data_IF_923106143086
#
_entry.id   IF_923106143086
#
_cell.length_a   1.000
_cell.length_b   1.000
_cell.length_c   1.000
_cell.angle_alpha   90.00
_cell.angle_beta   90.00
_cell.angle_gamma   90.00
#
_symmetry.space_group_name_H-M   'P 1'
#
loop_
_entity.id
_entity.type
_entity.pdbx_description
1 polymer ?
#
# COMPACT_ATOMS: atom_id res chain seq x y z
N UNK A 1 -8.19 29.62 -11.82
CA UNK A 1 -8.51 28.68 -13.22
C UNK A 1 -8.52 27.49 -12.39
N UNK A 2 -10.08 26.99 -11.56
CA UNK A 2 -10.42 26.19 -10.73
C UNK A 2 -10.87 24.64 -11.15
N UNK A 3 -9.88 23.83 -11.18
CA UNK A 3 -9.65 22.49 -11.38
C UNK A 3 -10.69 21.88 -11.53
N UNK A 4 -11.18 21.19 -13.07
CA UNK A 4 -12.72 20.77 -13.23
C UNK A 4 -12.78 19.15 -12.19
N UNK A 5 -13.35 19.72 -11.44
CA UNK A 5 -14.16 18.74 -10.91
C UNK A 5 -15.20 17.97 -11.89
N UNK A 6 -14.37 16.88 -12.28
CA UNK A 6 -15.18 15.78 -13.64
C UNK A 6 -15.92 14.78 -12.76
N UNK A 7 -16.92 15.64 -12.27
CA UNK A 7 -18.19 14.44 -11.92
C UNK A 7 -18.65 14.04 -13.61
N UNK A 8 -18.11 12.78 -13.64
CA UNK A 8 -18.05 11.74 -14.91
C UNK A 8 -20.22 11.63 -14.94
N UNK A 9 -20.65 12.35 -15.86
CA UNK A 9 -21.42 12.70 -16.27
C UNK A 9 -22.45 11.74 -16.87
N UNK A 10 -21.59 10.68 -17.48
CA UNK A 10 -22.11 9.43 -17.56
C UNK A 10 -22.63 8.60 -16.53
N UNK A 11 -21.43 8.29 -15.60
CA UNK A 11 -21.60 7.22 -14.65
C UNK A 11 -22.47 7.72 -13.83
N UNK A 12 -23.07 9.19 -13.51
CA UNK A 12 -24.38 9.58 -12.68
C UNK A 12 -25.38 9.46 -13.48
N UNK A 13 -25.65 9.57 -14.95
CA UNK A 13 -26.60 9.35 -15.64
C UNK A 13 -26.85 7.82 -15.27
N UNK A 14 -26.10 6.92 -15.65
CA UNK A 14 -26.05 5.39 -15.71
C UNK A 14 -26.78 4.90 -14.12
N UNK A 15 -25.91 5.35 -13.11
CA UNK A 15 -26.44 5.39 -11.51
C UNK A 15 -27.98 6.26 -11.22
N UNK A 16 -28.45 6.87 -12.20
CA UNK A 16 -29.37 7.96 -11.98
C UNK A 16 -30.89 6.71 -12.92
N UNK A 17 -30.48 6.14 -13.76
CA UNK A 17 -31.18 5.38 -14.53
C UNK A 17 -31.57 3.98 -13.51
N UNK A 18 -30.56 3.64 -12.79
CA UNK A 18 -30.69 2.39 -12.56
C UNK A 18 -30.81 2.05 -11.27
N UNK A 19 -31.22 3.77 -10.36
CA UNK A 19 -31.96 3.40 -9.28
C UNK A 19 -33.24 4.28 -9.28
N UNK A 20 -33.52 4.42 -10.82
CA UNK A 20 -34.90 4.75 -10.72
C UNK A 20 -35.68 3.52 -11.43
N UNK A 21 -35.07 3.04 -12.48
CA UNK A 21 -35.53 1.05 -12.47
C UNK A 21 -35.83 0.16 -11.06
N UNK A 22 -35.03 0.47 -10.27
CA UNK A 22 -35.26 -0.40 -9.15
C UNK A 22 -36.10 0.09 -8.36
N UNK A 23 -36.50 1.52 -8.16
CA UNK A 23 -37.49 1.53 -7.65
C UNK A 23 -38.97 1.39 -8.63
N UNK A 24 -39.13 0.81 -9.57
CA UNK A 24 -40.13 0.85 -10.72
C UNK A 24 -40.71 1.99 -11.03
N UNK A 25 -39.93 2.77 -11.79
CA UNK A 25 -40.30 4.36 -11.84
C UNK A 25 -40.09 4.62 -13.39
N UNK A 26 -41.16 5.31 -14.10
CA UNK A 26 -40.24 5.39 -15.48
C UNK A 26 -39.93 6.77 -15.54
N UNK A 27 -39.43 7.43 -16.42
CA UNK A 27 -38.84 8.53 -16.83
C UNK A 27 -39.71 9.71 -16.88
N UNK A 28 -40.94 9.15 -16.96
CA UNK A 28 -42.22 10.18 -16.87
C UNK A 28 -42.68 10.05 -15.47
N UNK A 29 -42.75 9.04 -14.72
CA UNK A 29 -42.76 9.40 -13.40
C UNK A 29 -42.13 10.09 -12.46
N UNK A 30 -40.79 9.89 -12.88
CA UNK A 30 -39.30 10.80 -12.21
C UNK A 30 -39.22 12.05 -12.36
N UNK A 31 -39.63 12.57 -13.95
CA UNK A 31 -40.03 13.88 -14.55
C UNK A 31 -41.53 14.43 -13.46
N UNK A 32 -42.30 13.88 -13.24
CA UNK A 32 -43.57 14.35 -12.83
C UNK A 32 -43.38 14.89 -11.29
N UNK A 33 -42.85 13.88 -10.64
CA UNK A 33 -42.62 14.08 -9.00
C UNK A 33 -41.49 14.70 -8.81
N UNK A 34 -40.39 15.37 -9.58
CA UNK A 34 -39.56 16.60 -9.93
C UNK A 34 -39.89 17.52 -10.34
N UNK A 35 -41.07 17.43 -10.83
CA UNK A 35 -41.61 18.83 -11.86
C UNK A 35 -40.88 19.09 -12.60
N UNK A 36 -40.29 18.21 -14.07
CA UNK A 36 -39.34 18.19 -14.78
C UNK A 36 -39.94 17.89 -15.85
N UNK A 37 -39.14 18.00 -17.28
CA UNK A 37 -39.42 17.29 -18.25
C UNK A 37 -39.15 15.84 -18.53
N UNK A 38 -39.78 14.77 -18.93
CA UNK A 38 -39.46 13.79 -19.21
C UNK A 38 -37.63 13.75 -19.97
N UNK A 39 -37.92 14.99 -21.09
CA UNK A 39 -36.49 14.94 -21.89
C UNK A 39 -35.42 15.28 -20.61
N UNK A 40 -35.77 16.19 -20.01
CA UNK A 40 -34.74 16.38 -18.92
C UNK A 40 -33.83 14.96 -18.02
N UNK A 41 -35.04 14.64 -18.02
CA UNK A 41 -34.51 13.19 -16.93
C UNK A 41 -34.08 12.38 -17.84
N UNK A 42 -34.61 12.30 -18.94
CA UNK A 42 -33.79 11.16 -20.45
C UNK A 42 -32.17 12.09 -20.90
N UNK A 43 -32.24 13.34 -20.92
CA UNK A 43 -30.67 13.95 -20.91
C UNK A 43 -29.99 13.51 -19.66
N UNK A 44 -30.13 13.61 -18.62
CA UNK A 44 -29.32 13.36 -17.31
C UNK A 44 -29.02 11.90 -16.99
N UNK A 45 -30.16 11.18 -17.50
CA UNK A 45 -29.28 9.47 -18.04
C UNK A 45 -28.44 8.78 -18.97
N UNK A 46 -28.54 9.98 -19.85
CA UNK A 46 -27.43 9.77 -20.80
C UNK A 46 -26.70 10.24 -20.62
N UNK A 47 -25.88 11.39 -19.95
CA UNK A 47 -24.83 11.95 -18.96
C UNK A 47 -25.07 13.07 -19.89
N UNK A 48 -25.92 14.02 -20.90
CA UNK A 48 -25.81 14.76 -21.86
C UNK A 48 -25.89 16.44 -21.17
N UNK A 49 -26.52 16.35 -20.30
CA UNK A 49 -26.41 17.39 -18.86
C UNK A 49 -26.67 16.83 -17.46
N UNK A 50 -25.92 17.68 -16.49
CA UNK A 50 -26.25 17.20 -14.92
C UNK A 50 -27.89 18.10 -14.74
N UNK A 51 -28.41 17.55 -13.78
CA UNK A 51 -29.56 18.71 -12.96
C UNK A 51 -29.05 20.23 -12.14
N UNK A 52 -30.02 20.27 -11.97
CA UNK A 52 -29.23 21.74 -11.26
C UNK A 52 -29.59 20.72 -9.58
N UNK A 53 -28.50 21.99 -9.01
CA UNK A 53 -28.13 21.53 -7.43
C UNK A 53 -29.30 21.62 -6.38
N UNK A 54 -30.40 22.84 -6.99
CA UNK A 54 -32.04 22.58 -6.35
C UNK A 54 -32.54 21.31 -6.02
N UNK A 55 -32.71 20.91 -7.54
CA UNK A 55 -33.24 19.20 -7.67
C UNK A 55 -32.28 18.19 -7.00
N UNK A 56 -31.04 18.06 -6.79
CA UNK A 56 -30.36 17.11 -6.39
C UNK A 56 -31.04 15.86 -4.99
N UNK A 57 -31.16 17.03 -3.91
CA UNK A 57 -31.78 16.61 -2.72
C UNK A 57 -33.74 15.87 -3.18
N UNK A 58 -34.34 16.40 -3.91
CA UNK A 58 -35.33 16.04 -4.06
C UNK A 58 -35.04 14.39 -4.68
N UNK A 59 -34.22 14.60 -5.70
CA UNK A 59 -34.07 13.63 -6.45
C UNK A 59 -33.12 12.56 -5.60
N UNK A 60 -32.21 12.47 -4.55
CA UNK A 60 -31.79 11.68 -3.40
C UNK A 60 -33.04 10.73 -2.85
N UNK A 61 -34.00 11.84 -2.37
CA UNK A 61 -35.05 11.40 -1.49
C UNK A 61 -36.11 10.67 -2.45
N UNK A 62 -36.68 10.87 -3.68
CA UNK A 62 -37.37 9.83 -4.48
C UNK A 62 -36.72 8.33 -5.05
N UNK A 63 -35.07 8.61 -5.16
CA UNK A 63 -34.32 7.29 -5.14
C UNK A 63 -34.10 6.70 -4.19
N UNK A 64 -34.18 7.33 -3.01
CA UNK A 64 -33.82 6.42 -1.52
C UNK A 64 -32.29 6.20 -1.73
N UNK A 65 -31.29 6.91 -2.11
CA UNK A 65 -30.28 7.70 -2.35
C UNK A 65 -29.60 8.25 -0.85
N UNK A 66 -28.09 8.90 -0.90
CA UNK A 66 -27.67 9.85 -0.36
C UNK A 66 -27.23 10.89 -1.98
N UNK A 67 -27.13 11.90 -1.49
CA UNK A 67 -26.22 13.07 -2.75
C UNK A 67 -25.40 12.71 -3.43
N UNK A 68 -24.64 12.54 -2.26
CA UNK A 68 -22.94 11.72 -2.29
C UNK A 68 -23.04 10.56 -3.33
N UNK A 69 -23.95 9.61 -3.49
CA UNK A 69 -24.18 8.56 -3.77
C UNK A 69 -24.63 8.72 -5.35
N UNK A 70 -25.04 10.35 -5.40
CA UNK A 70 -25.22 10.38 -6.80
C UNK A 70 -24.63 11.15 -7.81
N UNK A 71 -23.57 12.12 -7.07
CA UNK A 71 -22.36 12.84 -7.41
C UNK A 71 -21.15 11.97 -7.73
N UNK A 72 -21.00 10.67 -6.86
CA UNK A 72 -19.85 9.79 -7.16
C UNK A 72 -20.81 8.31 -8.48
N UNK A 73 -21.87 8.72 -8.82
CA UNK A 73 -22.54 7.27 -9.51
C UNK A 73 -22.54 6.01 -9.16
N UNK A 74 -22.21 6.22 -7.12
CA UNK A 74 -21.69 4.70 -7.09
C UNK A 74 -22.58 4.99 -5.53
N UNK A 75 -23.32 3.82 -4.78
CA UNK A 75 -23.15 3.52 -3.77
C UNK A 75 -22.23 3.46 -2.35
N UNK A 76 -21.90 4.64 -1.91
CA UNK A 76 -20.88 5.25 -1.15
C UNK A 76 -21.08 4.94 0.30
N UNK A 77 -20.83 3.70 0.41
CA UNK A 77 -20.96 2.53 1.38
C UNK A 77 -19.73 2.79 2.76
N UNK A 78 -19.91 3.21 4.03
CA UNK A 78 -18.96 3.75 4.85
C UNK A 78 -17.84 2.75 4.15
N UNK A 79 -18.21 1.36 4.70
CA UNK A 79 -17.63 0.21 4.90
C UNK A 79 -16.44 0.33 3.22
N UNK A 80 -17.09 0.43 2.30
CA UNK A 80 -16.01 0.58 0.94
C UNK A 80 -15.25 1.26 1.07
N UNK A 81 -15.36 2.26 1.30
CA UNK A 81 -14.25 3.53 2.08
C UNK A 81 -13.49 3.13 2.95
N UNK A 82 -13.48 2.60 3.60
CA UNK A 82 -12.74 2.14 4.56
C UNK A 82 -11.96 1.17 4.13
N UNK A 83 -12.13 0.09 3.65
CA UNK A 83 -11.49 -0.62 2.87
C UNK A 83 -10.85 -0.42 1.21
N UNK A 84 -10.81 0.60 1.11
CA UNK A 84 -9.77 1.86 0.14
C UNK A 84 -9.00 1.95 0.71
N UNK A 85 -9.23 2.74 1.94
CA UNK A 85 -7.94 3.11 2.44
C UNK A 85 -6.93 2.35 2.72
N UNK A 86 -7.56 1.28 3.64
CA UNK A 86 -6.78 0.48 4.28
C UNK A 86 -6.14 -0.56 2.99
N UNK A 87 -6.01 -0.89 1.67
CA UNK A 87 -5.63 -1.16 0.40
C UNK A 87 -4.09 -0.48 0.48
N UNK A 88 -5.22 0.75 0.10
CA UNK A 88 -3.97 2.57 -0.20
C UNK A 88 -3.11 2.05 0.64
N UNK A 89 -3.18 2.24 2.38
CA UNK A 89 -2.13 2.15 3.06
C UNK A 89 -0.92 1.23 3.42
N UNK A 90 -1.67 -0.18 2.63
CA UNK A 90 -1.10 -1.15 2.50
C UNK A 90 -0.08 -1.78 1.50
N UNK A 91 -0.73 -1.20 0.53
CA UNK A 91 -0.09 -1.00 -0.83
C UNK A 91 1.32 0.53 -0.86
N UNK A 92 0.96 1.35 0.14
CA UNK A 92 2.01 2.60 0.34
C UNK A 92 3.28 1.93 1.43
N UNK A 93 2.82 0.88 2.39
CA UNK A 93 3.53 0.70 3.09
C UNK A 93 4.63 -0.69 2.96
N UNK A 94 3.99 -1.62 1.50
CA UNK A 94 4.60 -2.39 0.48
C UNK A 94 5.76 -1.63 -0.33
N UNK A 95 5.76 -0.87 -0.98
CA UNK A 95 6.32 0.10 -1.77
C UNK A 95 7.81 0.39 -0.78
N UNK A 96 7.26 0.96 0.16
CA UNK A 96 8.80 1.54 1.54
C UNK A 96 9.59 -0.15 1.46
N UNK A 97 8.84 -1.18 1.83
CA UNK A 97 9.44 -2.28 2.15
C UNK A 97 10.10 -3.29 1.61
N UNK A 98 9.96 -2.93 -0.27
CA UNK A 98 10.48 -3.59 -0.94
C UNK A 98 11.98 -2.54 -1.34
N UNK A 99 11.71 -1.23 -1.62
CA UNK A 99 13.18 -0.16 -1.54
C UNK A 99 13.94 -0.97 -0.85
N UNK A 100 13.62 -0.89 0.61
CA UNK A 100 14.28 -1.21 1.77
C UNK A 100 15.29 -2.53 1.46
N UNK A 101 15.04 -3.63 0.81
CA UNK A 101 15.73 -4.83 0.47
C UNK A 101 17.04 -4.62 -0.06
N UNK A 102 16.37 -3.82 -1.35
CA UNK A 102 17.49 -3.74 -2.43
C UNK A 102 19.22 -2.85 -1.40
N UNK A 103 18.57 -1.77 -0.79
CA UNK A 103 20.18 -1.12 -0.09
C UNK A 103 20.44 -2.68 1.02
N UNK A 104 20.13 -3.38 1.63
CA UNK A 104 20.56 -4.23 2.23
C UNK A 104 21.59 -5.38 1.53
N UNK A 105 21.09 -5.13 0.39
CA UNK A 105 21.86 -6.13 -0.65
C UNK A 105 22.99 -5.56 -1.41
N UNK A 106 22.98 -4.22 -1.42
CA UNK A 106 23.90 -3.48 -2.44
C UNK A 106 25.01 -2.85 -1.10
N UNK A 107 24.96 -3.49 0.27
CA UNK A 107 25.59 -2.90 1.22
C UNK A 107 26.61 -4.18 1.90
N UNK A 108 25.96 -5.53 1.21
CA UNK A 108 26.52 -6.46 1.35
C UNK A 108 27.63 -6.71 0.07
N UNK A 109 27.02 -6.33 -0.80
CA UNK A 109 28.32 -6.27 -2.23
C UNK A 109 29.43 -5.42 -1.56
N UNK A 110 29.31 -3.79 -1.16
CA UNK A 110 30.21 -3.70 -1.05
C UNK A 110 31.04 -3.65 -0.01
N UNK A 111 30.71 -4.62 1.27
CA UNK A 111 31.46 -4.98 2.51
C UNK A 111 32.01 -6.11 1.88
N UNK A 112 31.83 -6.85 0.92
CA UNK A 112 32.09 -8.00 0.41
C UNK A 112 34.02 -7.57 -0.42
N UNK A 113 33.61 -6.81 -0.68
CA UNK A 113 34.75 -6.41 -1.71
C UNK A 113 35.85 -5.37 -0.85
N UNK A 114 35.26 -4.59 0.20
CA UNK A 114 36.38 -4.26 1.19
C UNK A 114 37.02 -5.28 1.94
N UNK A 115 36.03 -6.43 2.32
CA UNK A 115 36.81 -7.37 2.53
C UNK A 115 37.94 -8.33 1.78
N UNK A 116 37.73 -8.12 0.77
CA UNK A 116 38.71 -8.91 -0.30
C UNK A 116 39.65 -7.84 -0.51
N UNK A 117 39.73 -6.42 -0.17
CA UNK A 117 40.59 -5.62 -0.61
C UNK A 117 41.11 -5.68 0.84
N UNK A 118 41.01 -5.64 1.81
CA UNK A 118 41.34 -5.80 2.92
C UNK A 118 42.40 -7.14 2.91
N UNK A 119 41.85 -8.12 3.22
CA UNK A 119 42.99 -9.58 2.93
C UNK A 119 43.78 -8.93 1.84
N UNK A 120 43.57 -8.70 0.81
CA UNK A 120 44.79 -8.46 -0.52
C UNK A 120 46.19 -7.61 0.03
N UNK A 121 45.56 -6.23 0.63
CA UNK A 121 46.14 -5.66 1.75
C UNK A 121 47.15 -5.59 2.39
N UNK A 122 46.67 -6.54 3.72
CA UNK A 122 46.96 -6.94 4.85
C UNK A 122 47.51 -8.11 4.79
N UNK A 123 47.67 -9.33 3.89
CA UNK A 123 47.86 -10.51 4.12
C UNK A 123 46.88 -11.69 4.80
N UNK A 124 45.94 -11.10 5.36
CA UNK A 124 45.50 -11.60 6.44
C UNK A 124 44.94 -12.84 6.22
N UNK A 125 44.81 -13.81 7.48
CA UNK A 125 44.52 -15.02 7.18
C UNK A 125 42.97 -15.73 7.17
N UNK A 126 42.49 -16.65 5.95
CA UNK A 126 41.01 -16.62 6.14
C UNK A 126 40.52 -16.70 7.76
N UNK A 127 41.66 -17.75 8.58
CA UNK A 127 40.58 -17.35 10.12
C UNK A 127 39.79 -16.12 10.48
N UNK A 128 40.62 -15.11 9.86
CA UNK A 128 40.78 -13.71 10.70
C UNK A 128 39.59 -13.12 9.86
N UNK A 129 38.78 -13.60 8.39
CA UNK A 129 38.13 -12.64 7.77
C UNK A 129 37.12 -13.54 8.13
N UNK A 130 37.14 -14.79 8.58
CA UNK A 130 35.50 -15.75 8.64
C UNK A 130 35.17 -15.16 10.28
N UNK A 131 35.99 -15.24 11.35
CA UNK A 131 35.69 -14.08 12.51
C UNK A 131 35.00 -13.06 12.55
N UNK A 132 35.31 -12.06 11.76
CA UNK A 132 35.04 -10.78 11.13
C UNK A 132 33.44 -11.04 10.86
N UNK A 133 33.09 -11.83 9.93
CA UNK A 133 31.83 -12.15 8.90
C UNK A 133 30.73 -12.47 9.80
N UNK A 134 31.18 -13.49 11.00
CA UNK A 134 30.30 -14.52 12.38
C UNK A 134 30.41 -14.00 13.01
N UNK A 135 30.57 -12.59 13.44
CA UNK A 135 30.46 -11.31 14.31
C UNK A 135 29.59 -10.56 13.82
N UNK A 136 29.36 -10.32 12.63
CA UNK A 136 28.60 -9.36 11.92
C UNK A 136 27.04 -10.23 11.63
N UNK A 137 27.24 -11.37 11.70
CA UNK A 137 26.09 -12.58 11.09
C UNK A 137 25.29 -12.42 12.67
N UNK A 138 26.55 -12.17 13.31
CA UNK A 138 25.99 -12.23 15.57
C UNK A 138 24.66 -11.24 15.41
N UNK A 139 25.69 -10.16 15.50
CA UNK A 139 25.29 -8.96 16.22
C UNK A 139 23.71 -8.72 15.30
N UNK A 140 23.59 -8.82 13.87
CA UNK A 140 22.60 -8.88 12.97
C UNK A 140 21.31 -9.70 13.42
N UNK A 141 21.38 -10.52 13.90
CA UNK A 141 20.30 -11.69 14.46
C UNK A 141 20.25 -11.31 15.59
N UNK A 142 21.21 -10.53 16.88
CA UNK A 142 20.77 -10.26 17.97
C UNK A 142 19.90 -8.86 17.91
N UNK A 143 20.25 -7.95 16.88
CA UNK A 143 19.67 -7.11 16.91
C UNK A 143 18.26 -7.06 16.48
N UNK A 144 17.56 -8.18 15.42
CA UNK A 144 16.81 -8.83 15.15
C UNK A 144 15.73 -9.34 15.93
N UNK A 145 16.91 -10.23 16.92
CA UNK A 145 16.00 -10.53 18.55
C UNK A 145 15.09 -9.10 19.60
N UNK A 146 15.99 -8.36 19.49
CA UNK A 146 15.63 -7.65 20.01
C UNK A 146 14.74 -6.84 19.40
N UNK A 147 14.12 -6.98 18.36
CA UNK A 147 13.11 -6.17 17.53
C UNK A 147 11.74 -7.10 17.63
N UNK A 148 11.72 -8.16 17.15
CA UNK A 148 11.06 -9.43 16.62
C UNK A 148 10.91 -10.09 18.43
N UNK A 149 11.31 -10.36 18.88
CA UNK A 149 11.59 -11.10 20.58
C UNK A 149 11.57 -12.67 20.02
N UNK A 150 12.05 -12.96 18.48
CA UNK A 150 11.64 -14.27 18.47
C UNK A 150 12.57 -15.55 19.05
N UNK A 151 12.32 -16.68 19.72
CA UNK A 151 13.34 -17.34 20.17
C UNK A 151 14.51 -17.98 19.21
N UNK A 152 14.27 -18.52 18.06
CA UNK A 152 15.51 -18.56 16.79
C UNK A 152 16.25 -17.87 16.28
N UNK A 153 15.63 -16.15 16.58
CA UNK A 153 17.04 -15.38 16.64
C UNK A 153 17.89 -15.60 17.69
N UNK A 154 17.50 -15.57 18.49
CA UNK A 154 18.62 -15.12 19.72
C UNK A 154 19.40 -16.73 19.80
N UNK A 155 18.74 -18.01 19.36
CA UNK A 155 19.72 -19.16 19.50
C UNK A 155 20.66 -19.06 18.30
N UNK A 156 20.15 -18.53 17.09
CA UNK A 156 21.23 -18.30 15.81
C UNK A 156 22.21 -17.21 16.34
N UNK A 157 22.21 -16.30 17.30
CA UNK A 157 22.87 -15.31 17.03
C UNK A 157 24.07 -15.94 18.08
N UNK A 158 23.67 -16.47 19.13
CA UNK A 158 24.28 -17.20 20.14
C UNK A 158 25.03 -18.22 19.60
N UNK A 159 24.75 -19.16 18.41
CA UNK A 159 25.87 -19.99 17.72
C UNK A 159 27.30 -19.34 17.03
N UNK A 160 26.14 -18.09 16.15
CA UNK A 160 27.33 -17.05 15.67
C UNK A 160 28.58 -16.79 15.97
N UNK A 161 28.07 -16.49 17.41
CA UNK A 161 29.20 -15.55 18.10
C UNK A 161 30.21 -16.66 18.70
N UNK A 162 29.77 -18.17 19.29
CA UNK A 162 30.62 -19.36 19.72
C UNK A 162 31.50 -19.53 18.11
N UNK A 163 31.01 -19.57 17.27
CA UNK A 163 31.65 -20.28 15.98
C UNK A 163 32.97 -18.97 15.43
N UNK A 164 32.49 -17.37 15.83
CA UNK A 164 33.12 -16.14 15.87
C UNK A 164 34.61 -16.37 16.70
N UNK A 165 34.48 -17.27 18.16
CA UNK A 165 35.50 -17.32 18.94
C UNK A 165 36.14 -18.82 18.86
N UNK A 166 35.79 -19.40 18.39
CA UNK A 166 36.78 -20.97 17.30
C UNK A 166 37.47 -20.20 16.39
N UNK A 167 36.90 -19.23 15.81
CA UNK A 167 38.32 -18.84 14.73
C UNK A 167 39.16 -17.84 15.28
N UNK A 168 38.75 -17.52 16.48
CA UNK A 168 39.69 -16.49 17.71
C UNK A 168 40.95 -17.23 17.66
N UNK A 169 40.55 -18.24 18.43
CA UNK A 169 41.15 -18.85 18.87
C UNK A 169 42.16 -19.68 18.07
N UNK A 170 42.07 -19.70 16.74
CA UNK A 170 42.60 -20.61 15.34
C UNK A 170 43.44 -19.62 15.25
N UNK A 171 43.06 -18.58 15.06
CA UNK A 171 43.98 -16.75 14.78
C UNK A 171 45.55 -17.05 15.57
N UNK A 172 44.59 -16.80 16.88
CA UNK A 172 45.65 -16.80 18.43
C UNK A 172 47.28 -17.76 17.68
N UNK A 173 46.31 -19.38 17.99
CA UNK A 173 47.48 -20.45 17.46
C UNK A 173 48.42 -20.45 16.03
N UNK A 174 47.69 -19.60 15.04
CA UNK A 174 48.45 -19.42 13.98
C UNK A 174 49.46 -18.18 14.00
N UNK A 175 49.28 -17.44 14.82
CA UNK A 175 50.01 -15.97 15.35
C UNK A 175 51.22 -16.44 16.59
N UNK A 176 51.27 -16.99 17.36
CA UNK A 176 51.99 -18.21 17.92
C UNK A 176 52.77 -18.87 17.96
#
# INVERSE_FOLDING_TARGET
MYKRCIMDQEKIGRFIAEMRKKRNLTQTDLGEKLKVSTNAVSKWERGICLMDMSLLKPLANILEVQVLDILSGEIVSQENTQNKYEETIYNLAKLQKDESKAFGIYGLIIMFVIIVAIKTYANLNYSDVMSMITMVIAFKFFYKYRMTKNRLNIAISIISFIFSLVFLLDFIKNVL
#
